data_IF_863125808829
#
_entry.id   IF_863125808829
#
_cell.length_a   1.000
_cell.length_b   1.000
_cell.length_c   1.000
_cell.angle_alpha   90.00
_cell.angle_beta   90.00
_cell.angle_gamma   90.00
#
_symmetry.space_group_name_H-M   'P 1'
#
loop_
_entity.id
_entity.type
_entity.pdbx_description
1 polymer ?
#
# COMPACT_ATOMS: atom_id res chain seq x y z
N UNK A 1 -6.40 6.74 20.75
CA UNK A 1 -6.77 6.21 21.68
C UNK A 1 -7.88 6.66 21.59
N UNK A 2 -9.03 5.41 22.68
CA UNK A 2 -10.42 5.60 23.02
C UNK A 2 -9.99 5.11 24.29
N UNK A 3 -10.60 5.65 25.44
CA UNK A 3 -10.07 4.98 27.13
C UNK A 3 -11.88 4.19 26.92
N UNK A 4 -11.50 2.43 27.28
CA UNK A 4 -12.87 1.83 27.69
C UNK A 4 -12.53 1.77 29.31
N UNK A 5 -14.38 2.25 29.90
CA UNK A 5 -14.30 2.19 31.13
C UNK A 5 -15.03 0.97 31.37
N UNK A 6 -14.32 -0.18 32.45
CA UNK A 6 -15.44 -0.79 33.01
C UNK A 6 -15.70 -0.84 34.39
N UNK A 7 -16.52 -1.72 35.07
CA UNK A 7 -16.58 -1.79 36.71
C UNK A 7 -16.06 -2.93 36.95
N UNK A 8 -15.64 -2.76 38.44
CA UNK A 8 -14.99 -3.66 39.01
C UNK A 8 -15.38 -5.16 39.26
N UNK A 9 -16.60 -5.24 38.85
CA UNK A 9 -17.66 -6.19 39.32
C UNK A 9 -17.38 -7.14 37.71
N UNK A 10 -17.27 -6.47 36.60
CA UNK A 10 -17.17 -7.06 35.46
C UNK A 10 -15.57 -7.45 35.20
N UNK A 11 -14.92 -6.73 35.77
CA UNK A 11 -13.14 -6.70 35.42
C UNK A 11 -13.46 -8.58 36.48
N UNK A 12 -13.89 -8.32 37.79
CA UNK A 12 -13.60 -9.48 38.60
C UNK A 12 -13.98 -10.79 37.67
N UNK A 13 -15.03 -10.59 37.12
CA UNK A 13 -15.82 -11.53 36.14
C UNK A 13 -14.77 -11.97 35.06
N UNK A 14 -14.16 -11.24 34.87
CA UNK A 14 -13.41 -11.69 33.42
C UNK A 14 -12.28 -12.24 34.01
N UNK A 15 -11.42 -12.19 35.24
CA UNK A 15 -10.48 -12.41 36.06
C UNK A 15 -10.80 -14.18 36.48
N UNK A 16 -12.08 -14.23 36.72
CA UNK A 16 -12.74 -15.35 36.88
C UNK A 16 -12.55 -16.69 35.89
N UNK A 17 -12.80 -16.22 34.60
CA UNK A 17 -12.68 -16.86 33.37
C UNK A 17 -11.33 -17.75 33.14
N UNK A 18 -10.05 -17.26 34.19
CA UNK A 18 -8.83 -16.81 33.58
C UNK A 18 -8.26 -18.79 33.63
N UNK A 19 -7.47 -19.04 32.54
CA UNK A 19 -6.88 -20.81 32.79
C UNK A 19 -5.61 -20.27 33.02
N UNK A 20 -4.90 -21.48 33.43
CA UNK A 20 -3.51 -21.80 33.76
C UNK A 20 -2.38 -21.30 32.40
N UNK A 21 -1.51 -20.22 32.72
CA UNK A 21 -1.14 -19.51 31.83
C UNK A 21 -0.85 -18.27 30.75
N UNK A 22 -2.71 -17.73 31.14
CA UNK A 22 -3.03 -16.60 31.53
C UNK A 22 -2.27 -15.42 31.84
N UNK A 23 -2.11 -14.35 32.13
CA UNK A 23 -1.19 -12.97 32.86
C UNK A 23 -2.08 -12.18 32.80
N UNK A 24 -3.06 -11.64 31.34
CA UNK A 24 -3.09 -10.62 31.30
C UNK A 24 -4.93 -10.71 31.20
N UNK A 25 -5.99 -9.67 31.41
CA UNK A 25 -7.21 -9.51 31.04
C UNK A 25 -7.23 -9.93 29.65
N UNK A 26 -6.55 -9.25 28.84
CA UNK A 26 -6.59 -8.78 27.65
C UNK A 26 -6.29 -10.39 26.83
N UNK A 27 -5.35 -11.12 27.80
CA UNK A 27 -5.55 -12.56 27.17
C UNK A 27 -6.52 -13.41 27.13
N UNK A 28 -7.52 -13.45 28.59
CA UNK A 28 -8.41 -13.53 28.89
C UNK A 28 -9.48 -13.33 27.70
N UNK A 29 -9.88 -12.13 27.35
CA UNK A 29 -11.02 -11.42 26.95
C UNK A 29 -10.75 -11.81 25.44
N UNK A 30 -9.16 -12.41 24.48
CA UNK A 30 -9.22 -12.55 23.70
C UNK A 30 -9.97 -14.12 23.11
N UNK A 31 -9.44 -15.13 23.87
CA UNK A 31 -10.04 -16.05 24.12
C UNK A 31 -11.25 -16.02 23.87
N UNK A 32 -12.27 -15.36 25.06
CA UNK A 32 -13.48 -15.23 25.56
C UNK A 32 -14.29 -15.26 24.05
N UNK A 33 -13.68 -13.56 23.45
CA UNK A 33 -14.06 -13.61 22.19
C UNK A 33 -13.69 -13.75 20.74
N UNK A 34 -12.73 -14.85 20.81
CA UNK A 34 -12.19 -15.60 19.45
C UNK A 34 -11.00 -14.36 19.22
N UNK A 35 -11.25 -13.21 19.66
CA UNK A 35 -10.17 -12.23 18.99
C UNK A 35 -8.50 -12.68 19.20
N UNK A 36 -7.90 -12.91 18.03
CA UNK A 36 -6.44 -12.99 18.03
C UNK A 36 -5.39 -12.03 18.00
N UNK A 37 -4.81 -11.36 19.20
CA UNK A 37 -4.26 -10.42 19.14
C UNK A 37 -3.01 -10.47 18.49
N UNK A 38 -2.46 -9.46 17.21
CA UNK A 38 -1.29 -9.73 16.51
C UNK A 38 -0.52 -8.91 17.30
N UNK A 39 0.40 -9.10 18.55
CA UNK A 39 1.56 -9.08 18.87
C UNK A 39 2.78 -8.92 18.43
N UNK A 40 3.36 -7.50 17.99
CA UNK A 40 4.54 -7.61 17.91
C UNK A 40 5.89 -7.98 18.93
N UNK A 41 6.52 -8.75 18.46
CA UNK A 41 7.98 -9.11 18.93
C UNK A 41 9.06 -10.08 18.29
N UNK A 42 10.39 -9.38 17.36
CA UNK A 42 11.51 -9.96 17.32
C UNK A 42 11.85 -10.73 16.76
N UNK A 43 13.14 -11.10 15.67
CA UNK A 43 13.39 -11.05 14.77
C UNK A 43 13.87 -11.98 13.39
N UNK A 44 13.09 -12.99 13.65
CA UNK A 44 13.45 -14.03 12.80
C UNK A 44 11.99 -14.72 12.02
N UNK A 45 11.53 -13.99 11.40
CA UNK A 45 10.58 -14.21 10.65
C UNK A 45 10.96 -15.48 9.19
N UNK A 46 10.94 -16.77 9.64
CA UNK A 46 10.64 -17.90 9.04
C UNK A 46 9.59 -17.77 8.43
N UNK A 47 9.73 -16.02 6.68
CA UNK A 47 8.44 -16.02 6.20
C UNK A 47 8.21 -17.33 5.66
N UNK A 48 7.01 -17.91 6.58
CA UNK A 48 5.97 -18.42 5.97
C UNK A 48 5.67 -18.38 4.54
N UNK A 49 5.76 -18.90 3.36
CA UNK A 49 5.59 -18.65 1.88
C UNK A 49 4.12 -18.68 1.70
N UNK A 50 3.29 -17.96 2.05
CA UNK A 50 2.09 -18.45 1.73
C UNK A 50 2.08 -17.93 0.42
N UNK A 51 1.82 -18.48 -0.97
CA UNK A 51 1.61 -18.68 -1.75
C UNK A 51 1.28 -17.72 -2.13
N UNK A 52 2.22 -16.44 -3.23
CA UNK A 52 1.30 -14.98 -3.20
C UNK A 52 0.21 -15.22 -4.29
N UNK A 53 -0.97 -14.67 -3.71
CA UNK A 53 -2.27 -14.52 -4.34
C UNK A 53 -1.38 -13.20 -5.39
N UNK A 54 -1.62 -14.00 -6.73
CA UNK A 54 -1.38 -13.34 -7.93
C UNK A 54 -0.80 -12.12 -8.01
N UNK A 55 0.67 -11.72 -8.35
CA UNK A 55 0.69 -10.33 -8.21
C UNK A 55 0.29 -9.41 -8.79
N UNK A 56 -0.44 -8.57 -6.77
CA UNK A 56 -1.48 -7.36 -6.79
C UNK A 56 -0.28 -6.21 -7.98
N UNK A 57 -0.96 -6.29 -9.04
CA UNK A 57 -0.43 -5.28 -9.72
C UNK A 57 -0.42 -3.88 -9.64
N UNK A 58 -0.03 -2.67 -9.08
CA UNK A 58 -0.69 -1.52 -8.52
C UNK A 58 -1.03 -0.75 -9.68
N UNK A 59 -1.12 0.34 -8.93
CA UNK A 59 -1.61 1.58 -10.57
C UNK A 59 -0.23 1.93 -10.24
N UNK A 60 0.87 2.40 -10.12
CA UNK A 60 2.21 2.69 -10.45
C UNK A 60 2.85 1.68 -10.96
N UNK A 61 2.30 0.41 -11.04
CA UNK A 61 3.39 -0.45 -12.13
C UNK A 61 2.52 -0.61 -13.44
N UNK A 62 1.34 0.21 -13.57
CA UNK A 62 0.65 -0.13 -15.02
C UNK A 62 1.21 1.38 -15.19
N UNK A 63 1.76 2.76 -14.48
CA UNK A 63 2.24 4.11 -14.79
C UNK A 63 3.79 3.24 -15.53
N UNK A 64 4.35 2.61 -14.68
CA UNK A 64 5.63 1.93 -15.09
C UNK A 64 4.99 1.46 -16.76
N UNK A 65 5.07 0.88 -16.63
CA UNK A 65 4.54 0.21 -18.11
C UNK A 65 3.89 0.31 -19.26
N UNK A 66 3.20 1.67 -19.05
CA UNK A 66 2.56 2.56 -20.22
C UNK A 66 3.80 3.52 -20.49
N UNK A 67 5.05 4.21 -19.48
CA UNK A 67 5.34 5.07 -19.82
C UNK A 67 6.65 4.51 -20.75
N UNK A 68 7.05 2.98 -20.11
CA UNK A 68 7.99 1.63 -20.91
C UNK A 68 7.58 1.64 -22.38
N UNK A 69 6.53 1.49 -22.65
CA UNK A 69 5.38 1.38 -23.71
C UNK A 69 5.67 1.89 -25.00
N UNK A 70 5.90 3.90 -23.96
CA UNK A 70 5.50 5.07 -24.71
C UNK A 70 7.39 5.20 -25.42
N UNK A 71 8.24 4.28 -24.52
CA UNK A 71 9.52 4.91 -24.51
C UNK A 71 10.27 5.29 -24.13
N UNK A 72 9.97 5.08 -23.07
CA UNK A 72 10.33 5.68 -21.20
C UNK A 72 10.13 7.44 -21.11
N UNK A 73 9.14 8.09 -21.89
CA UNK A 73 9.06 9.62 -22.10
C UNK A 73 8.08 9.59 -22.59
N UNK A 74 6.85 10.45 -22.20
CA UNK A 74 5.80 10.57 -22.62
C UNK A 74 4.84 11.98 -22.40
N UNK A 75 4.24 12.41 -23.00
CA UNK A 75 3.17 13.28 -22.44
C UNK A 75 1.80 13.06 -21.65
N UNK A 76 1.86 13.27 -20.29
CA UNK A 76 1.03 13.00 -19.61
C UNK A 76 -0.85 12.80 -20.27
N UNK A 77 -1.17 13.03 -21.55
CA UNK A 77 -2.12 12.90 -22.11
C UNK A 77 -2.12 11.15 -22.80
N UNK A 78 -0.70 10.99 -23.23
CA UNK A 78 -1.09 9.89 -23.74
C UNK A 78 -0.31 8.60 -22.72
N UNK A 79 0.39 9.05 -21.60
CA UNK A 79 0.19 7.81 -20.34
C UNK A 79 -0.79 7.91 -19.69
N UNK A 80 -2.09 8.33 -19.77
CA UNK A 80 -3.45 8.18 -19.39
C UNK A 80 -3.87 7.09 -20.54
N UNK A 81 -3.77 7.61 -21.94
CA UNK A 81 -4.53 6.73 -22.90
C UNK A 81 -3.77 4.91 -22.84
N UNK A 82 -2.09 5.19 -23.04
CA UNK A 82 -1.97 3.44 -22.53
C UNK A 82 -2.13 2.88 -21.03
N UNK A 83 -1.83 3.75 -20.28
CA UNK A 83 -2.83 3.32 -19.10
C UNK A 83 -3.94 2.57 -18.52
N UNK A 84 -4.98 3.75 -19.49
CA UNK A 84 -6.36 2.45 -19.87
C UNK A 84 -6.00 1.81 -20.61
N UNK A 85 -5.42 1.78 -21.64
CA UNK A 85 -5.70 0.93 -22.70
C UNK A 85 -5.21 -0.40 -22.52
N UNK A 86 -4.17 -0.78 -21.23
CA UNK A 86 -3.47 -1.74 -20.69
C UNK A 86 -4.09 -2.08 -19.87
N UNK A 87 -5.35 -1.33 -19.41
CA UNK A 87 -5.79 -2.06 -17.66
C UNK A 87 -7.35 -3.17 -18.69
N UNK A 88 -7.58 -2.16 -19.73
CA UNK A 88 -8.58 -2.69 -20.09
C UNK A 88 -8.24 -4.03 -20.72
N UNK A 89 -7.20 -4.33 -21.46
CA UNK A 89 -6.62 -5.32 -22.25
C UNK A 89 -6.53 -6.65 -21.22
N UNK A 90 -6.32 -6.35 -19.61
CA UNK A 90 -6.25 -7.07 -19.02
C UNK A 90 -6.99 -7.04 -17.82
N UNK A 91 -8.42 -7.30 -18.50
CA UNK A 91 -9.65 -7.07 -17.84
C UNK A 91 -9.57 -6.64 -16.32
N UNK A 92 -9.07 -5.13 -15.89
CA UNK A 92 -9.01 -4.52 -14.89
C UNK A 92 -10.05 -3.54 -14.88
N UNK A 93 -10.13 -2.92 -13.66
CA UNK A 93 -10.90 -1.91 -13.49
C UNK A 93 -10.59 -0.60 -13.99
N UNK A 94 -11.22 -0.08 -14.04
CA UNK A 94 -11.34 1.53 -15.02
C UNK A 94 -12.39 2.22 -13.99
N UNK A 95 -11.77 3.11 -13.06
CA UNK A 95 -12.94 3.84 -12.36
C UNK A 95 -12.77 5.59 -12.85
N UNK A 96 -13.48 6.12 -12.30
CA UNK A 96 -13.91 7.57 -13.19
C UNK A 96 -12.79 8.46 -12.98
N UNK A 97 -11.90 8.25 -11.85
CA UNK A 97 -10.76 9.15 -11.55
C UNK A 97 -9.48 8.34 -11.80
N UNK A 98 -9.65 7.71 -12.61
CA UNK A 98 -8.52 6.59 -13.42
C UNK A 98 -7.02 8.05 -13.50
N UNK A 99 -7.37 9.17 -14.08
CA UNK A 99 -6.36 10.33 -14.55
C UNK A 99 -5.94 10.80 -13.17
N UNK A 100 -6.59 10.94 -12.05
CA UNK A 100 -6.13 11.95 -11.00
C UNK A 100 -5.21 10.79 -10.09
N UNK A 101 -5.79 9.16 -10.20
CA UNK A 101 -4.64 8.02 -9.63
C UNK A 101 -4.04 8.28 -10.51
N UNK A 102 -3.18 7.91 -11.39
CA UNK A 102 -2.38 7.97 -12.25
C UNK A 102 -1.50 9.63 -11.81
N UNK A 103 -1.98 10.55 -11.75
CA UNK A 103 -1.63 11.70 -11.79
C UNK A 103 -0.70 11.35 -10.34
N UNK A 104 -1.80 11.43 -9.28
CA UNK A 104 -1.24 11.18 -7.85
C UNK A 104 0.29 10.01 -7.93
N UNK A 105 -0.19 8.85 -8.27
CA UNK A 105 0.92 7.73 -8.46
C UNK A 105 2.84 8.32 -9.28
N UNK A 106 2.50 9.25 -10.25
CA UNK A 106 3.17 10.03 -10.85
C UNK A 106 4.41 10.59 -9.72
N UNK A 107 3.21 11.65 -8.93
CA UNK A 107 4.17 13.11 -8.09
C UNK A 107 4.42 12.38 -6.56
N UNK A 108 3.42 10.72 -6.43
CA UNK A 108 4.53 10.34 -4.85
C UNK A 108 5.26 9.43 -5.35
N UNK A 109 5.87 9.02 -6.56
CA UNK A 109 7.02 8.32 -6.52
C UNK A 109 7.94 9.32 -7.66
N UNK A 110 7.92 10.39 -7.55
CA UNK A 110 9.05 11.16 -7.94
C UNK A 110 9.61 12.40 -7.53
N UNK A 111 10.57 12.34 -6.95
CA UNK A 111 11.49 13.10 -6.31
C UNK A 111 11.38 14.96 -6.52
N UNK A 112 10.87 14.77 -7.99
CA UNK A 112 10.61 16.34 -8.45
C UNK A 112 9.56 17.10 -7.64
N UNK A 113 8.23 15.89 -7.18
CA UNK A 113 7.21 16.59 -6.67
C UNK A 113 7.26 16.85 -5.03
N UNK A 114 6.66 17.76 -4.36
CA UNK A 114 5.98 18.09 -3.24
C UNK A 114 5.73 16.79 -2.21
N UNK A 115 4.83 16.40 -3.16
CA UNK A 115 3.78 15.22 -2.54
C UNK A 115 5.38 13.61 -2.41
N UNK A 116 6.20 13.83 -2.79
CA UNK A 116 6.93 12.43 -2.85
C UNK A 116 7.20 11.54 -1.71
N UNK A 117 6.85 10.76 -1.30
CA UNK A 117 6.73 9.43 -0.72
C UNK A 117 8.03 9.14 0.32
N UNK A 118 9.15 9.22 -0.30
CA UNK A 118 10.30 8.94 -0.32
C UNK A 118 10.44 7.24 -0.09
N UNK A 119 9.89 6.29 -0.83
CA UNK A 119 10.14 5.04 -0.92
C UNK A 119 10.49 4.31 -2.18
N UNK A 120 10.05 5.03 -3.71
CA UNK A 120 10.64 4.96 -4.77
C UNK A 120 10.37 6.43 -5.88
N UNK A 121 11.13 6.35 -6.39
CA UNK A 121 11.57 7.64 -7.22
C UNK A 121 11.63 6.97 -8.59
N UNK A 122 10.75 6.55 -9.16
CA UNK A 122 10.70 5.65 -10.31
C UNK A 122 10.44 6.94 -11.65
N UNK A 123 9.66 7.96 -11.02
CA UNK A 123 9.74 8.64 -11.95
C UNK A 123 10.08 10.49 -12.60
N UNK A 124 10.34 11.17 -12.98
CA UNK A 124 11.05 12.43 -13.57
C UNK A 124 10.01 13.53 -14.53
N UNK A 125 9.88 14.68 -13.93
CA UNK A 125 9.06 15.63 -14.35
C UNK A 125 9.93 16.43 -15.25
N UNK A 126 10.40 16.14 -16.58
CA UNK A 126 10.66 16.39 -17.71
C UNK A 126 11.21 18.20 -17.81
N UNK A 127 9.61 18.60 -17.66
CA UNK A 127 9.64 19.96 -17.93
C UNK A 127 9.27 20.90 -16.37
N UNK A 128 9.54 20.36 -14.93
CA UNK A 128 9.23 20.34 -14.26
C UNK A 128 7.62 20.31 -13.95
N UNK A 129 7.06 20.02 -12.67
CA UNK A 129 5.92 19.74 -12.35
C UNK A 129 4.65 20.89 -12.62
N UNK A 130 4.01 20.33 -13.33
CA UNK A 130 3.36 21.23 -14.07
C UNK A 130 3.20 20.97 -15.67
N UNK A 131 4.41 20.96 -16.12
CA UNK A 131 4.63 20.64 -17.56
C UNK A 131 3.76 19.72 -18.23
N UNK A 132 3.50 18.68 -17.76
CA UNK A 132 2.43 17.84 -18.29
C UNK A 132 3.52 16.88 -19.38
N UNK A 133 4.65 16.54 -18.92
CA UNK A 133 6.17 15.62 -19.41
C UNK A 133 6.50 14.82 -18.63
N UNK A 134 6.24 13.65 -18.59
CA UNK A 134 6.97 12.97 -17.54
C UNK A 134 8.00 11.50 -17.82
N UNK A 135 9.09 11.41 -17.59
CA UNK A 135 9.96 10.13 -17.78
C UNK A 135 10.53 9.32 -16.79
N UNK A 136 10.84 8.03 -17.31
CA UNK A 136 11.04 7.39 -16.35
C UNK A 136 12.30 7.62 -15.40
N UNK A 137 12.90 7.46 -14.43
CA UNK A 137 14.42 7.46 -14.18
C UNK A 137 14.82 6.23 -14.49
N UNK A 138 15.93 6.37 -14.74
CA UNK A 138 16.97 5.55 -15.03
C UNK A 138 17.76 4.84 -14.25
N UNK A 139 17.05 3.87 -13.74
CA UNK A 139 17.64 3.06 -12.37
C UNK A 139 19.21 2.51 -12.78
N UNK A 140 20.28 4.21 -12.35
CA UNK A 140 21.46 3.88 -12.09
C UNK A 140 21.46 2.91 -10.70
N UNK A 141 21.92 1.55 -11.72
CA UNK A 141 22.54 0.39 -10.69
C UNK A 141 23.42 0.87 -10.13
N UNK A 142 23.90 1.14 -9.01
CA UNK A 142 25.18 1.09 -8.30
C UNK A 142 25.95 -1.04 -7.94
#
# INVERSE_FOLDING_TARGET
MRTIEISTDVFAKIWAQRIEGEESENQILQRLLGVQEAHAGNPESKRQKIPSPEPRILWRDDVRQALEALGGVAPLRDIYAEVRKQRLLAGRSLPLNTDAIIRRELEYNSSDATAFTGSRDWFQAVEGIGGGKWALREEVGE
#
